data_IF_250036928816
#
_entry.id   IF_250036928816
#
_cell.length_a   1.000
_cell.length_b   1.000
_cell.length_c   1.000
_cell.angle_alpha   90.00
_cell.angle_beta   90.00
_cell.angle_gamma   90.00
#
_symmetry.space_group_name_H-M   'P 1'
#
loop_
_entity.id
_entity.type
_entity.pdbx_description
1 polymer ?
#
# COMPACT_ATOMS: atom_id res chain seq x y z
N UNK A 1 0.15 -5.24 -13.69
CA UNK A 1 0.36 -6.29 -12.23
C UNK A 1 -1.30 -6.22 -11.42
N UNK A 2 -1.45 -7.43 -10.75
CA UNK A 2 -1.97 -7.04 -9.76
C UNK A 2 -1.21 -7.04 -8.40
N UNK A 3 -0.71 -5.98 -7.85
CA UNK A 3 -0.38 -5.54 -6.50
C UNK A 3 -1.00 -5.72 -5.20
N UNK A 4 -0.86 -6.91 -4.41
CA UNK A 4 -1.43 -6.82 -3.15
C UNK A 4 -0.93 -5.70 -2.01
N UNK A 5 -1.74 -4.56 -1.79
CA UNK A 5 -1.25 -3.82 -0.63
C UNK A 5 -2.20 -3.68 0.80
N UNK A 6 -1.23 -3.94 1.77
CA UNK A 6 -1.72 -3.98 3.30
C UNK A 6 -1.70 -2.00 3.45
N UNK A 7 -2.59 -1.78 4.13
CA UNK A 7 -3.05 -0.85 5.18
C UNK A 7 -2.21 0.37 5.65
N UNK A 8 -2.53 -0.60 7.57
CA UNK A 8 -2.23 -0.39 8.80
C UNK A 8 -0.55 -0.27 9.07
N UNK A 9 0.19 0.88 8.84
CA UNK A 9 1.87 0.19 8.92
C UNK A 9 2.64 0.24 7.84
N UNK A 10 1.25 0.15 6.24
CA UNK A 10 1.86 0.01 5.21
C UNK A 10 1.79 1.29 4.10
N UNK A 11 0.04 1.99 4.32
CA UNK A 11 0.17 3.15 3.99
C UNK A 11 -0.08 4.08 4.65
N UNK A 12 -0.51 3.97 5.84
CA UNK A 12 -0.84 4.74 7.42
C UNK A 12 0.54 4.24 8.34
N UNK A 13 0.65 5.20 9.25
CA UNK A 13 1.34 4.66 10.68
C UNK A 13 -0.37 3.52 11.30
N UNK A 14 0.29 2.33 12.30
CA UNK A 14 -0.33 1.78 13.06
C UNK A 14 -1.04 1.91 13.69
N UNK A 15 -1.92 2.76 13.77
CA UNK A 15 -3.14 3.23 14.27
C UNK A 15 -4.42 2.79 14.66
N UNK A 16 -4.26 1.63 14.14
CA UNK A 16 -5.91 0.67 14.34
C UNK A 16 -6.32 0.52 15.87
N UNK A 17 -8.06 1.07 15.99
CA UNK A 17 -8.58 1.23 14.92
C UNK A 17 -8.89 2.30 14.04
N UNK A 18 -8.14 3.53 14.23
CA UNK A 18 -8.57 4.95 13.64
C UNK A 18 -7.39 4.76 12.48
N UNK A 19 -7.66 5.87 11.72
CA UNK A 19 -6.76 6.07 10.58
C UNK A 19 -5.61 7.08 10.63
N UNK A 20 -4.53 6.00 10.52
CA UNK A 20 -2.74 6.79 10.61
C UNK A 20 -2.86 7.77 10.19
N UNK A 21 -1.40 8.42 10.21
CA UNK A 21 -0.63 9.34 9.54
C UNK A 21 -0.55 8.54 7.94
N UNK A 22 -0.25 9.66 7.02
CA UNK A 22 0.19 8.80 5.64
C UNK A 22 1.89 9.01 6.21
N UNK A 23 2.55 7.77 5.51
CA UNK A 23 3.61 7.54 5.73
C UNK A 23 4.50 7.64 4.39
N UNK A 24 3.98 8.77 3.29
CA UNK A 24 4.47 8.85 1.90
C UNK A 24 4.49 7.82 0.80
N UNK A 25 2.82 7.10 1.26
CA UNK A 25 2.40 5.99 -0.02
C UNK A 25 1.53 6.67 -0.69
N UNK A 26 0.64 7.43 -0.71
CA UNK A 26 -0.45 7.93 -1.66
C UNK A 26 0.07 8.25 -3.29
N UNK A 27 1.34 9.01 -2.93
CA UNK A 27 1.61 9.19 -4.56
C UNK A 27 2.39 8.03 -5.37
N UNK A 28 3.05 7.42 -4.43
CA UNK A 28 3.87 5.87 -5.33
C UNK A 28 2.55 5.17 -5.68
N UNK A 29 1.09 4.86 -4.68
CA UNK A 29 0.28 4.13 -5.10
C UNK A 29 -0.15 4.66 -6.53
N UNK A 30 -0.35 6.24 -6.30
CA UNK A 30 -1.18 6.52 -7.45
C UNK A 30 -0.74 6.47 -8.81
N UNK A 31 0.87 6.10 -8.60
CA UNK A 31 1.60 6.14 -9.77
C UNK A 31 1.88 5.09 -10.37
N UNK A 32 1.92 3.84 -9.60
CA UNK A 32 1.27 2.51 -9.96
C UNK A 32 -0.17 2.11 -10.74
N UNK A 33 -0.74 2.94 -10.65
CA UNK A 33 -1.80 2.88 -11.16
C UNK A 33 -1.96 3.39 -12.52
N UNK A 34 -1.31 4.90 -12.35
CA UNK A 34 -1.18 5.44 -13.81
C UNK A 34 -0.04 4.14 -14.87
N UNK A 35 0.54 4.19 -14.03
CA UNK A 35 1.12 2.75 -14.96
C UNK A 35 0.78 1.65 -15.74
N UNK A 36 -1.03 1.63 -14.92
CA UNK A 36 -1.44 0.32 -15.48
C UNK A 36 -1.39 -0.82 -14.33
N UNK A 37 -0.88 -0.64 -13.59
CA UNK A 37 -1.36 -1.35 -12.04
C UNK A 37 -2.81 -1.35 -11.28
N UNK A 38 -3.00 -2.53 -11.02
CA UNK A 38 -4.22 -3.03 -10.09
C UNK A 38 -3.66 -2.99 -8.48
N UNK A 39 -4.18 -2.32 -8.21
CA UNK A 39 -4.12 -2.46 -6.43
C UNK A 39 -5.13 -3.29 -6.01
N UNK A 40 -4.77 -4.14 -5.20
CA UNK A 40 -5.97 -4.63 -4.10
C UNK A 40 -5.44 -4.50 -2.90
N UNK A 41 -6.57 -3.78 -2.24
CA UNK A 41 -6.37 -3.64 -1.09
C UNK A 41 -6.43 -4.76 -0.26
N UNK A 42 -5.31 -4.87 0.49
CA UNK A 42 -5.11 -6.33 1.08
C UNK A 42 -4.93 -6.56 2.44
N UNK A 43 -5.85 -6.43 3.23
CA UNK A 43 -5.58 -5.58 4.49
C UNK A 43 -7.12 -6.66 5.58
N UNK A 44 -6.31 -6.76 6.82
CA UNK A 44 -7.53 -7.14 8.08
C UNK A 44 -8.71 -6.46 8.44
N UNK A 45 -8.35 -5.05 7.89
CA UNK A 45 -9.91 -4.62 8.06
C UNK A 45 -10.99 -5.32 7.33
N UNK A 46 -12.34 -5.33 7.89
CA UNK A 46 -13.57 -5.77 7.19
C UNK A 46 -14.92 -4.94 7.42
N UNK A 47 -15.55 -5.59 6.50
CA UNK A 47 -16.83 -4.62 6.96
C UNK A 47 -17.42 -4.25 8.52
N UNK A 48 -17.37 -5.15 8.90
CA UNK A 48 -17.62 -5.26 10.67
C UNK A 48 -16.60 -4.90 11.12
N UNK A 49 -15.41 -4.47 10.81
CA UNK A 49 -14.29 -4.37 11.46
C UNK A 49 -13.49 -2.67 10.45
N UNK A 50 -13.97 -1.51 10.21
CA UNK A 50 -13.31 -0.52 10.12
C UNK A 50 -13.05 0.00 8.49
N UNK A 51 -13.49 -0.89 7.90
CA UNK A 51 -12.76 -1.32 6.71
C UNK A 51 -13.57 0.00 5.62
N UNK A 52 -14.29 0.87 5.72
CA UNK A 52 -14.46 1.91 5.32
C UNK A 52 -14.21 3.26 5.20
N UNK A 53 -13.18 3.19 6.79
CA UNK A 53 -12.22 4.17 6.65
C UNK A 53 -11.11 4.14 6.02
N UNK A 54 -10.66 3.13 5.58
CA UNK A 54 -9.47 2.77 4.60
C UNK A 54 -9.76 2.97 3.23
N UNK A 55 -11.39 2.45 3.03
CA UNK A 55 -11.45 2.78 1.69
C UNK A 55 -11.62 4.13 1.35
N UNK A 56 -12.05 5.13 2.51
CA UNK A 56 -12.12 6.68 2.30
C UNK A 56 -10.62 7.42 1.86
N UNK A 57 -9.72 6.78 2.59
CA UNK A 57 -8.34 7.25 2.60
C UNK A 57 -8.08 7.01 1.10
N UNK A 58 -8.17 5.56 0.77
CA UNK A 58 -7.95 5.67 -0.65
C UNK A 58 -8.25 6.45 -1.68
N UNK A 59 -9.96 6.72 -1.44
CA UNK A 59 -10.84 8.03 -2.35
C UNK A 59 -10.36 9.03 -2.53
N UNK A 60 -10.10 9.98 -0.72
CA UNK A 60 -9.52 10.97 -1.00
C UNK A 60 -8.57 11.17 -1.15
N UNK A 61 -7.33 10.26 -1.66
CA UNK A 61 -5.90 10.30 -2.19
C UNK A 61 -5.91 10.32 -3.49
N UNK A 62 -7.08 9.89 -4.22
CA UNK A 62 -7.45 9.29 -5.44
C UNK A 62 -6.74 8.38 -6.00
N UNK A 63 -6.43 7.46 -5.18
CA UNK A 63 -6.25 5.96 -5.63
C UNK A 63 -7.32 5.26 -5.78
N UNK A 64 -7.61 4.44 -7.05
CA UNK A 64 -8.17 3.80 -7.52
C UNK A 64 -7.81 2.23 -7.34
N UNK A 65 -9.02 1.38 -6.43
CA UNK A 65 -8.45 0.22 -5.84
C UNK A 65 -9.52 -0.43 -7.22
N UNK A 66 -8.61 -1.67 -7.37
CA UNK A 66 -9.10 -2.72 -8.46
C UNK A 66 -10.10 -3.56 -7.36
N UNK A 67 -9.72 -3.82 -6.30
CA UNK A 67 -10.20 -4.80 -5.57
C UNK A 67 -10.37 -5.00 -4.16
N UNK A 68 -10.63 -5.50 -2.64
CA UNK A 68 -10.40 -5.44 -1.74
C UNK A 68 -10.53 -6.85 -0.82
N UNK A 69 -9.83 -7.37 -1.19
CA UNK A 69 -9.54 -8.74 0.17
C UNK A 69 -9.52 -9.48 -1.16
N UNK A 70 -9.70 -9.87 -2.09
CA UNK A 70 -10.04 -10.54 -3.48
C UNK A 70 -9.31 -10.06 -4.59
N UNK A 71 -8.71 -11.37 -5.38
CA UNK A 71 -8.47 -10.81 -6.66
C UNK A 71 -9.75 -11.11 -7.69
N UNK A 72 -10.64 -9.99 -8.27
CA UNK A 72 -11.76 -10.45 -8.58
C UNK A 72 -11.95 -11.72 -9.74
N UNK A 73 -10.79 -12.00 -10.46
CA UNK A 73 -10.90 -13.10 -11.41
C UNK A 73 -10.63 -14.58 -10.84
N UNK A 74 -10.07 -14.51 -9.29
CA UNK A 74 -9.65 -15.90 -8.67
C UNK A 74 -10.28 -16.86 -8.51
N UNK A 75 -11.58 -16.60 -8.81
CA UNK A 75 -12.71 -17.39 -8.57
C UNK A 75 -13.15 -18.51 -9.53
N UNK A 76 -11.89 -17.86 -11.08
CA UNK A 76 -12.78 -18.97 -12.01
C UNK A 76 -10.92 -19.76 -11.99
N UNK A 77 -10.35 -19.91 -11.29
CA UNK A 77 -9.36 -21.09 -11.45
C UNK A 77 -9.73 -21.68 -10.10
N UNK A 78 -9.53 -21.08 -8.16
CA UNK A 78 -9.44 -21.21 -7.65
C UNK A 78 -10.88 -20.65 -6.12
N UNK A 79 -10.87 -21.58 -5.27
CA UNK A 79 -11.33 -21.29 -4.43
C UNK A 79 -10.56 -21.05 -3.05
N UNK A 80 -9.62 -20.76 -3.04
CA UNK A 80 -8.83 -20.33 -2.41
C UNK A 80 -8.94 -18.99 -1.50
N UNK A 81 -9.00 -18.73 -0.01
CA UNK A 81 -9.41 -17.72 0.71
C UNK A 81 -8.27 -16.68 0.74
N UNK A 82 -7.03 -17.29 0.54
CA UNK A 82 -5.88 -16.36 -0.29
C UNK A 82 -5.97 -15.69 -1.03
N UNK A 83 -6.12 -13.98 -1.60
CA UNK A 83 -6.09 -13.33 -2.14
C UNK A 83 -4.71 -13.39 -3.37
N UNK A 84 -5.29 -13.71 -4.78
CA UNK A 84 -3.90 -13.69 -6.00
C UNK A 84 -3.91 -12.73 -5.93
N UNK A 85 -1.85 -12.49 -6.30
CA UNK A 85 -1.32 -11.10 -6.62
C UNK A 85 -0.27 -11.37 -6.72
N UNK A 86 0.84 -10.97 -8.39
CA UNK A 86 1.96 -10.71 -8.60
C UNK A 86 2.79 -10.36 -7.57
N UNK A 87 2.24 -9.02 -6.70
CA UNK A 87 3.79 -8.61 -5.54
C UNK A 87 2.57 -8.34 -4.58
N UNK A 88 3.12 -8.44 -3.51
CA UNK A 88 2.58 -8.02 -2.12
C UNK A 88 3.71 -6.64 -1.27
N UNK A 89 2.64 -6.15 -0.75
CA UNK A 89 3.69 -5.08 -0.32
C UNK A 89 2.77 -4.37 1.21
N UNK A 90 3.61 -5.17 2.03
CA UNK A 90 2.94 -5.40 3.62
C UNK A 90 4.10 -4.92 4.95
N UNK A 91 3.78 -4.51 5.69
CA UNK A 91 4.66 -3.98 6.62
C UNK A 91 5.39 -5.27 7.35
N UNK A 92 4.37 -6.08 7.11
CA UNK A 92 5.14 -7.51 7.88
C UNK A 92 5.49 -8.38 7.11
N UNK A 93 5.87 -8.20 6.01
CA UNK A 93 6.59 -9.13 5.00
C UNK A 93 8.42 -8.98 5.35
N UNK A 94 8.61 -9.80 5.18
CA UNK A 94 10.04 -10.46 4.92
C UNK A 94 10.70 -10.08 4.00
N UNK A 95 11.65 -8.77 4.48
CA UNK A 95 12.92 -7.78 3.37
C UNK A 95 12.05 -6.77 3.17
N UNK A 96 10.74 -6.44 3.54
CA UNK A 96 10.40 -4.78 3.61
C UNK A 96 10.75 -3.63 4.20
N UNK A 97 11.50 -3.49 3.47
CA UNK A 97 12.28 -1.94 4.40
C UNK A 97 11.42 -0.88 5.30
N UNK A 98 12.10 -0.89 6.64
CA UNK A 98 11.09 -0.19 7.33
C UNK A 98 12.21 0.97 7.83
N UNK A 99 11.48 1.66 8.54
CA UNK A 99 12.03 3.15 9.21
C UNK A 99 11.20 3.51 10.67
N UNK A 100 11.45 3.99 11.35
CA UNK A 100 11.03 4.35 12.76
C UNK A 100 10.78 5.39 13.09
N UNK A 101 9.50 5.33 12.33
CA UNK A 101 8.44 6.76 12.90
C UNK A 101 8.75 6.94 14.62
N UNK A 102 7.87 7.90 15.16
CA UNK A 102 7.68 7.82 15.78
C UNK A 102 6.79 7.72 17.12
N UNK A 103 5.87 7.10 15.99
CA UNK A 103 4.93 5.63 17.15
C UNK A 103 5.21 4.19 17.31
N UNK A 104 4.31 3.80 17.54
CA UNK A 104 4.56 2.25 18.37
C UNK A 104 5.23 1.33 17.97
N UNK A 105 5.06 1.72 16.61
CA UNK A 105 5.46 0.34 15.43
C UNK A 105 6.46 0.57 14.22
N UNK A 106 7.61 0.32 13.90
CA UNK A 106 7.92 1.11 12.23
C UNK A 106 7.15 0.58 10.90
N UNK A 107 7.09 1.54 10.13
CA UNK A 107 5.97 1.57 9.18
C UNK A 107 6.93 1.46 8.17
N UNK A 108 6.04 1.10 6.88
CA UNK A 108 7.18 0.39 5.63
C UNK A 108 7.56 2.51 5.21
N UNK A 109 8.95 2.28 5.07
CA UNK A 109 10.12 3.26 4.12
C UNK A 109 9.99 3.00 2.67
N UNK A 110 8.56 4.12 2.34
CA UNK A 110 8.14 4.20 0.91
C UNK A 110 9.56 4.86 0.04
N UNK A 111 10.35 5.73 0.38
CA UNK A 111 11.48 6.14 0.08
C UNK A 111 12.26 4.73 -0.73
N UNK A 112 12.65 3.76 -0.06
CA UNK A 112 13.13 2.53 0.05
C UNK A 112 12.45 1.92 -1.13
N UNK A 113 11.40 1.60 -0.73
CA UNK A 113 10.42 0.62 -1.66
C UNK A 113 9.91 1.55 -2.52
N UNK A 114 10.33 2.61 -3.13
CA UNK A 114 10.09 3.48 -4.33
C UNK A 114 11.04 3.29 -5.30
N UNK A 115 12.48 3.01 -4.78
CA UNK A 115 13.44 2.67 -5.21
C UNK A 115 13.81 1.25 -5.73
N UNK A 116 13.12 0.28 -4.81
CA UNK A 116 12.77 -0.76 -4.97
C UNK A 116 11.77 -1.16 -6.65
N UNK A 117 11.03 -0.52 -6.29
CA UNK A 117 9.74 -0.67 -7.40
C UNK A 117 10.24 -0.29 -8.62
N UNK A 118 11.25 1.21 -8.83
CA UNK A 118 12.23 1.59 -9.72
C UNK A 118 12.98 0.58 -10.84
N UNK A 119 13.74 -0.01 -9.75
CA UNK A 119 14.51 -1.06 -10.14
C UNK A 119 13.68 -2.27 -10.71
N UNK A 120 12.52 -2.36 -10.36
CA UNK A 120 11.78 -3.23 -10.85
C UNK A 120 11.07 -3.02 -12.14
N UNK A 121 11.24 -2.02 -12.63
CA UNK A 121 10.47 -0.94 -13.74
C UNK A 121 9.43 -1.14 -13.85
N UNK A 122 8.44 -0.96 -12.34
CA UNK A 122 7.09 -0.56 -12.33
C UNK A 122 7.03 0.76 -11.72
N UNK A 123 7.70 1.79 -11.78
CA UNK A 123 8.05 3.19 -11.42
C UNK A 123 9.17 3.57 -12.67
N UNK A 124 9.21 5.13 -12.50
CA UNK A 124 9.91 6.00 -13.41
C UNK A 124 11.31 6.41 -12.76
N UNK A 125 11.74 6.62 -13.60
CA UNK A 125 12.99 7.51 -13.42
C UNK A 125 12.58 8.95 -12.71
N UNK A 126 11.36 9.13 -13.69
CA UNK A 126 10.62 10.72 -13.31
C UNK A 126 10.48 10.86 -11.97
N UNK A 127 9.20 9.95 -11.81
CA UNK A 127 8.33 9.83 -10.67
C UNK A 127 9.18 9.89 -9.38
N UNK A 128 9.92 8.90 -9.51
CA UNK A 128 10.72 9.04 -7.97
C UNK A 128 11.45 10.04 -7.89
N UNK A 129 12.04 10.81 -8.44
CA UNK A 129 12.39 12.12 -8.14
C UNK A 129 11.32 13.35 -7.69
N UNK A 130 10.09 12.94 -8.16
CA UNK A 130 9.13 13.77 -7.88
C UNK A 130 8.65 13.55 -6.06
N UNK A 131 9.53 12.23 -5.23
CA UNK A 131 8.02 12.07 -4.02
C UNK A 131 9.00 12.79 -3.25
N UNK A 132 8.53 13.26 -2.28
CA UNK A 132 8.55 14.03 -1.34
C UNK A 132 8.40 13.48 -0.40
N UNK A 133 9.80 12.54 0.31
CA UNK A 133 9.46 11.78 1.94
C UNK A 133 9.87 12.70 3.02
N UNK A 134 10.02 14.18 2.97
CA UNK A 134 10.12 15.03 3.72
C UNK A 134 9.29 14.71 5.42
N UNK A 135 7.84 14.45 5.15
CA UNK A 135 7.44 13.31 6.57
C UNK A 135 8.03 13.14 7.41
N UNK A 136 9.54 12.27 6.77
CA UNK A 136 10.44 11.38 7.42
C UNK A 136 11.05 12.22 8.76
N UNK A 137 10.82 13.31 8.83
CA UNK A 137 11.65 14.51 9.36
C UNK A 137 10.77 14.88 11.08
N UNK A 138 9.64 14.12 10.80
CA UNK A 138 8.35 14.97 11.66
C UNK A 138 7.42 13.55 12.18
N UNK A 139 7.78 12.40 11.62
CA UNK A 139 6.70 11.19 11.36
C UNK A 139 7.79 10.59 12.64
#
# INVERSE_FOLDING_TARGET
MNILIDFDGTCVTHNFPEIGEDIGAAQVLRDLVKNGHNLILFTMRSEDCYLNDALAWFKNNGIDLYAVNINPEQSKFTSSPKAYGDLIIDDIALGIPKWSCHFYRPCVDWKLVSEMLYSQKLLTFEQINKYDFSMRNYL
#
